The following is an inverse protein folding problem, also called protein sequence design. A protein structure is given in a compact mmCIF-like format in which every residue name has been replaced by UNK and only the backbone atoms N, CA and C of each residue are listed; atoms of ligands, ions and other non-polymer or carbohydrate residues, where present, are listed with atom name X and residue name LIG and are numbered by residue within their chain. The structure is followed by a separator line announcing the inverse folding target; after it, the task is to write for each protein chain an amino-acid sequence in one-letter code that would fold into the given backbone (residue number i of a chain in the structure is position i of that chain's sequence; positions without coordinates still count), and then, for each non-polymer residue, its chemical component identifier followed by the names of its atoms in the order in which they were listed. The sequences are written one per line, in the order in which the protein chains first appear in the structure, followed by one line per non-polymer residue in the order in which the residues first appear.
data_IF_884457502731
#
_entry.id   IF_884457502731
#
_cell.length_a   1.000
_cell.length_b   1.000
_cell.length_c   1.000
_cell.angle_alpha   90.00
_cell.angle_beta   90.00
_cell.angle_gamma   90.00
#
_symmetry.space_group_name_H-M   'P 1'
#
loop_
_entity.id
_entity.type
_entity.pdbx_description
1 polymer ?
#
# COMPACT_ATOMS: atom_id res chain seq x y z
N UNK A 1 -53.00 -0.82 46.34
CA UNK A 1 -53.13 -1.90 47.79
C UNK A 1 -52.73 -3.66 46.97
N UNK A 2 -51.26 -3.93 46.95
CA UNK A 2 -51.18 -5.04 47.40
C UNK A 2 -50.19 -5.17 45.86
N UNK A 3 -48.94 -5.03 45.31
CA UNK A 3 -47.64 -5.25 46.08
C UNK A 3 -47.41 -6.91 46.13
N UNK A 4 -46.85 -7.89 44.94
CA UNK A 4 -45.54 -8.69 45.20
C UNK A 4 -44.98 -8.87 44.47
N UNK A 5 -43.77 -9.01 45.03
CA UNK A 5 -42.48 -8.58 45.08
C UNK A 5 -42.44 -9.99 44.88
N UNK A 6 -41.54 -10.63 43.88
CA UNK A 6 -40.60 -11.99 43.83
C UNK A 6 -38.47 -11.38 43.56
N UNK A 7 -38.00 -11.06 44.39
CA UNK A 7 -36.41 -10.99 44.27
C UNK A 7 -36.61 -12.69 44.23
N UNK A 8 -35.27 -12.66 43.30
CA UNK A 8 -34.38 -14.00 43.56
C UNK A 8 -32.74 -13.86 42.94
N UNK A 9 -32.18 -13.16 43.95
CA UNK A 9 -31.11 -13.54 44.45
C UNK A 9 -29.74 -13.95 42.99
N UNK A 10 -29.12 -12.70 42.92
CA UNK A 10 -27.65 -12.91 42.46
C UNK A 10 -26.75 -14.19 43.35
N UNK A 11 -26.35 -15.17 42.86
CA UNK A 11 -25.60 -16.37 43.25
C UNK A 11 -24.03 -15.67 42.71
N UNK A 12 -22.64 -15.59 43.35
CA UNK A 12 -21.54 -15.13 42.59
C UNK A 12 -21.14 -16.80 42.33
N UNK A 13 -20.61 -17.10 41.14
CA UNK A 13 -19.80 -18.21 40.70
C UNK A 13 -18.65 -17.53 39.71
N UNK A 14 -17.48 -18.60 40.55
CA UNK A 14 -16.62 -18.24 40.55
C UNK A 14 -15.25 -17.62 39.43
N UNK A 15 -14.45 -16.75 39.69
CA UNK A 15 -13.21 -16.28 38.45
C UNK A 15 -12.40 -17.23 38.84
N UNK A 16 -12.22 -17.48 37.82
CA UNK A 16 -10.93 -18.50 37.84
C UNK A 16 -9.78 -18.03 37.50
N UNK A 17 -8.98 -18.06 37.84
CA UNK A 17 -7.30 -17.30 37.71
C UNK A 17 -6.57 -17.97 36.82
N UNK A 18 -5.71 -17.46 35.85
CA UNK A 18 -5.33 -17.83 35.12
C UNK A 18 -4.19 -18.61 35.30
N UNK A 19 -3.90 -20.43 35.14
CA UNK A 19 -3.14 -21.07 35.61
C UNK A 19 -1.98 -20.85 34.57
N UNK A 20 -0.76 -20.42 35.64
CA UNK A 20 0.54 -20.22 34.37
C UNK A 20 0.62 -21.56 33.82
N UNK A 21 0.97 -21.30 32.34
CA UNK A 21 1.41 -22.18 31.68
C UNK A 21 3.17 -22.18 31.47
N UNK A 22 3.69 -23.31 32.42
CA UNK A 22 5.19 -23.93 31.33
C UNK A 22 5.32 -23.83 30.48
N UNK A 23 6.33 -23.40 29.74
CA UNK A 23 7.15 -23.13 28.93
C UNK A 23 7.29 -24.74 27.70
N UNK A 24 6.57 -25.37 26.79
CA UNK A 24 6.61 -26.49 26.51
C UNK A 24 8.29 -26.30 25.50
N UNK A 25 8.87 -26.95 25.74
CA UNK A 25 9.86 -27.28 25.07
C UNK A 25 10.20 -28.25 23.59
N UNK A 26 10.99 -27.38 22.68
CA UNK A 26 11.01 -28.45 20.91
C UNK A 26 12.03 -28.03 21.03
N UNK A 27 13.24 -28.99 20.51
CA UNK A 27 14.25 -28.83 20.28
C UNK A 27 14.94 -27.72 18.61
N UNK A 28 16.28 -27.95 18.61
CA UNK A 28 16.59 -27.10 17.98
C UNK A 28 17.02 -27.07 16.07
N UNK A 29 17.57 -25.50 16.05
CA UNK A 29 17.45 -25.38 14.80
C UNK A 29 19.47 -24.50 14.62
N UNK A 30 20.24 -24.86 13.46
CA UNK A 30 21.16 -24.04 14.06
C UNK A 30 21.12 -22.43 13.38
N UNK A 31 21.68 -21.71 13.50
CA UNK A 31 21.29 -20.35 12.84
C UNK A 31 22.79 -20.47 12.00
N UNK A 32 22.44 -20.15 10.65
CA UNK A 32 23.99 -20.09 9.75
C UNK A 32 23.94 -18.41 9.47
N UNK A 33 24.83 -18.04 10.55
CA UNK A 33 25.58 -16.60 10.21
C UNK A 33 26.05 -16.66 8.79
N UNK A 34 25.87 -15.64 7.98
CA UNK A 34 26.58 -15.39 6.72
C UNK A 34 27.31 -13.79 6.89
N UNK A 35 28.55 -14.14 7.55
CA UNK A 35 29.73 -12.95 7.01
C UNK A 35 29.65 -12.85 5.85
N UNK A 36 29.76 -10.92 5.35
CA UNK A 36 30.60 -10.72 4.02
C UNK A 36 31.84 -10.40 4.39
N UNK A 37 32.76 -10.49 3.18
CA UNK A 37 34.11 -10.38 3.55
C UNK A 37 34.64 -9.55 2.98
N UNK A 38 35.41 -8.90 3.91
CA UNK A 38 36.41 -7.41 4.28
C UNK A 38 37.84 -7.50 3.59
N UNK A 39 37.43 -6.99 2.21
CA UNK A 39 38.96 -7.13 1.57
C UNK A 39 39.71 -5.55 2.07
N UNK A 40 40.92 -6.56 2.72
CA UNK A 40 42.14 -5.76 2.77
C UNK A 40 42.96 -5.19 1.59
N UNK A 41 43.22 -3.68 1.83
CA UNK A 41 44.56 -3.33 0.58
C UNK A 41 45.55 -3.77 1.35
N UNK A 42 46.68 -4.74 0.79
CA UNK A 42 48.03 -4.69 0.92
C UNK A 42 49.07 -3.92 -0.24
N UNK A 43 49.82 -2.82 -0.07
CA UNK A 43 50.29 -2.32 -0.83
C UNK A 43 51.81 -3.16 -0.98
N UNK A 44 52.31 -3.39 -2.55
CA UNK A 44 53.52 -4.39 -3.39
C UNK A 44 54.36 -3.39 -3.32
N UNK A 45 55.88 -3.31 -3.46
CA UNK A 45 57.26 -2.53 -3.21
C UNK A 45 57.64 -2.89 -4.38
N UNK A 46 58.22 -2.05 -5.21
CA UNK A 46 59.46 -2.29 -6.46
C UNK A 46 60.41 -3.05 -6.46
N UNK A 47 60.94 -3.94 -7.23
CA UNK A 47 62.31 -3.28 -8.38
C UNK A 47 62.63 -4.37 -9.02
N UNK A 48 63.30 -4.05 -10.70
CA UNK A 48 63.90 -4.27 -11.34
C UNK A 48 64.26 -5.34 -12.80
N UNK A 49 64.20 -4.96 -13.66
CA UNK A 49 64.33 -6.13 -15.03
C UNK A 49 66.14 -6.42 -14.95
N UNK A 50 65.87 -7.25 -16.52
CA UNK A 50 65.28 -7.93 -17.25
C UNK A 50 66.24 -9.36 -18.08
N UNK A 51 65.53 -9.44 -19.57
CA UNK A 51 64.98 -9.76 -20.36
C UNK A 51 65.17 -10.81 -20.90
N UNK A 52 63.84 -11.66 -21.15
CA UNK A 52 64.02 -12.92 -22.20
C UNK A 52 62.54 -12.56 -23.37
N UNK A 53 62.49 -12.97 -24.47
CA UNK A 53 61.98 -12.95 -25.75
C UNK A 53 61.19 -13.84 -25.98
N UNK A 54 59.86 -14.11 -25.84
CA UNK A 54 58.94 -14.76 -26.54
C UNK A 54 58.20 -14.39 -27.31
N UNK A 55 58.13 -14.85 -29.12
CA UNK A 55 56.75 -15.08 -29.93
C UNK A 55 55.72 -14.75 -29.66
N UNK A 56 55.58 -13.55 -31.20
CA UNK A 56 53.97 -13.22 -30.94
C UNK A 56 52.92 -14.62 -31.30
N UNK A 57 52.18 -14.31 -30.82
CA UNK A 57 50.57 -15.07 -31.15
C UNK A 57 49.37 -14.16 -31.36
N UNK A 58 49.18 -14.41 -32.35
CA UNK A 58 47.83 -13.69 -33.09
C UNK A 58 47.16 -14.60 -32.43
N UNK A 59 46.51 -13.51 -31.69
CA UNK A 59 45.05 -13.91 -31.13
C UNK A 59 44.21 -13.03 -31.94
N UNK A 60 43.17 -13.71 -32.51
CA UNK A 60 42.18 -13.43 -33.45
C UNK A 60 41.11 -12.91 -32.42
N UNK A 61 40.86 -11.68 -32.14
CA UNK A 61 39.82 -11.16 -31.26
C UNK A 61 38.24 -11.51 -32.03
N UNK A 62 37.43 -12.25 -31.92
CA UNK A 62 36.09 -12.68 -31.88
C UNK A 62 35.25 -11.60 -31.64
N UNK A 63 34.80 -10.96 -32.94
CA UNK A 63 33.97 -10.06 -32.56
C UNK A 63 32.85 -10.43 -31.70
N UNK A 64 32.52 -10.06 -30.61
CA UNK A 64 31.44 -10.38 -30.12
C UNK A 64 30.00 -9.81 -30.49
N UNK A 65 28.97 -10.46 -30.68
CA UNK A 65 27.64 -9.95 -31.59
C UNK A 65 26.85 -8.60 -30.94
N UNK A 66 27.30 -8.05 -31.82
CA UNK A 66 26.27 -6.31 -31.12
C UNK A 66 25.42 -6.80 -30.64
N UNK A 67 25.21 -6.36 -30.08
CA UNK A 67 23.67 -5.92 -29.05
C UNK A 67 22.62 -5.53 -29.60
N UNK A 68 21.64 -5.93 -30.39
CA UNK A 68 20.73 -5.31 -30.83
C UNK A 68 20.28 -4.33 -30.32
N UNK A 69 20.23 -3.04 -31.05
CA UNK A 69 19.47 -2.12 -30.27
C UNK A 69 18.20 -1.96 -29.34
N UNK A 70 17.41 -1.51 -28.18
CA UNK A 70 16.28 -2.11 -28.10
C UNK A 70 15.06 -1.36 -29.15
N UNK A 71 14.11 -2.50 -29.49
CA UNK A 71 13.03 -2.04 -29.63
C UNK A 71 12.22 -1.20 -29.25
N UNK A 72 11.70 -0.04 -29.55
CA UNK A 72 11.51 1.20 -28.74
C UNK A 72 10.10 0.55 -28.17
N UNK A 73 9.63 0.97 -27.01
CA UNK A 73 8.25 0.72 -26.11
C UNK A 73 7.24 0.27 -26.57
N UNK A 74 6.43 -0.43 -26.44
CA UNK A 74 4.94 -0.33 -27.53
C UNK A 74 4.60 0.55 -25.89
N UNK A 75 3.98 1.78 -27.46
CA UNK A 75 2.66 2.39 -26.75
C UNK A 75 1.42 2.07 -26.73
N UNK A 76 0.88 1.58 -25.23
CA UNK A 76 -0.25 1.39 -25.03
C UNK A 76 -2.16 2.17 -25.42
N UNK A 77 -2.66 1.85 -26.01
CA UNK A 77 -3.75 3.08 -25.94
C UNK A 77 -4.86 2.85 -24.64
N UNK A 78 -4.84 2.01 -24.26
CA UNK A 78 -4.94 1.46 -23.04
C UNK A 78 -4.38 0.70 -21.36
N UNK A 79 -4.58 1.05 -20.38
CA UNK A 79 -4.19 0.48 -19.39
C UNK A 79 -4.97 0.45 -18.19
N UNK A 80 -4.93 -0.51 -17.28
CA UNK A 80 -5.72 -1.48 -16.16
C UNK A 80 -4.90 -0.80 -15.18
N UNK A 81 -5.40 -0.36 -14.04
CA UNK A 81 -4.65 -0.37 -13.06
C UNK A 81 -5.92 -1.06 -11.77
N UNK A 82 -5.49 -1.60 -10.65
CA UNK A 82 -5.84 -2.11 -9.38
C UNK A 82 -5.07 -2.24 -8.68
N UNK A 83 -6.09 -1.32 -7.48
CA UNK A 83 -5.47 -1.04 -5.90
C UNK A 83 -6.32 -1.38 -5.26
N UNK A 84 -5.72 -1.79 -4.38
CA UNK A 84 -6.07 -2.59 -2.72
C UNK A 84 -5.53 -1.81 -1.70
N UNK A 85 -6.17 -1.27 -0.75
CA UNK A 85 -5.65 -0.93 0.67
C UNK A 85 -6.99 -1.18 2.16
N UNK A 86 -5.95 -1.01 2.94
CA UNK A 86 -6.98 -2.08 4.45
C UNK A 86 -6.36 -1.25 5.67
N UNK A 87 -7.20 -0.59 6.48
CA UNK A 87 -6.36 0.24 7.35
C UNK A 87 -7.60 -0.31 8.82
N UNK A 88 -6.75 -0.22 10.34
CA UNK A 88 -7.04 -0.61 10.89
C UNK A 88 -8.17 0.57 11.50
N UNK A 89 -9.24 0.16 11.82
CA UNK A 89 -10.08 1.19 12.93
C UNK A 89 -9.80 1.12 14.35
N UNK A 90 -9.56 2.06 14.87
CA UNK A 90 -9.29 2.32 16.81
C UNK A 90 -10.08 3.40 17.07
N UNK A 91 -10.21 3.20 18.38
CA UNK A 91 -11.09 4.27 19.26
C UNK A 91 -10.36 5.67 18.99
N UNK A 92 -10.81 7.28 18.76
CA UNK A 92 -9.93 8.50 19.17
C UNK A 92 -9.17 8.93 17.81
N UNK A 93 -9.25 7.66 16.45
CA UNK A 93 -9.29 8.26 15.26
C UNK A 93 -10.22 8.74 14.60
N UNK A 94 -10.02 10.27 13.63
CA UNK A 94 -10.79 10.50 12.39
C UNK A 94 -10.93 9.56 11.35
N UNK A 95 -12.33 9.34 11.00
CA UNK A 95 -12.50 8.71 9.99
C UNK A 95 -12.63 9.07 8.84
N UNK A 96 -11.54 9.64 8.01
CA UNK A 96 -11.65 10.32 6.61
C UNK A 96 -11.22 9.54 5.47
N UNK A 97 -12.23 9.33 4.56
CA UNK A 97 -12.29 8.67 3.26
C UNK A 97 -12.64 9.64 2.28
N UNK A 98 -11.93 9.04 1.12
CA UNK A 98 -11.74 10.12 0.17
C UNK A 98 -12.04 11.87 0.24
N UNK A 99 -11.21 12.19 1.21
CA UNK A 99 -10.74 13.43 1.80
C UNK A 99 -12.03 13.85 2.87
N UNK A 100 -13.32 13.16 3.15
CA UNK A 100 -14.21 13.78 3.85
C UNK A 100 -14.23 13.35 4.99
N UNK A 101 -14.41 13.91 6.32
CA UNK A 101 -14.45 13.17 7.58
C UNK A 101 -15.64 13.27 7.98
N UNK A 102 -15.91 11.83 8.38
CA UNK A 102 -17.47 11.25 8.52
C UNK A 102 -17.33 10.87 10.18
N UNK A 103 -18.10 11.50 10.81
CA UNK A 103 -18.37 11.05 12.58
C UNK A 103 -18.60 9.66 12.67
N UNK A 104 -17.73 8.74 13.33
CA UNK A 104 -17.98 8.12 13.87
C UNK A 104 -17.09 7.51 14.97
N UNK A 105 -17.80 6.43 15.89
CA UNK A 105 -16.94 5.90 17.45
C UNK A 105 -15.32 5.77 16.76
N UNK A 106 -14.94 4.97 15.86
CA UNK A 106 -13.58 4.63 15.50
C UNK A 106 -13.00 4.87 13.97
N UNK A 107 -11.69 5.76 13.96
CA UNK A 107 -11.33 6.14 12.32
C UNK A 107 -9.92 5.29 12.48
N UNK A 108 -9.21 5.80 10.95
CA UNK A 108 -8.28 5.08 10.61
C UNK A 108 -7.09 4.72 11.69
N UNK A 109 -6.03 3.91 11.72
CA UNK A 109 -4.71 4.31 12.84
C UNK A 109 -3.94 4.19 11.80
N UNK A 110 -3.38 4.79 11.17
CA UNK A 110 -2.24 5.16 10.12
C UNK A 110 -1.19 6.10 10.28
N UNK A 111 0.02 6.06 9.75
CA UNK A 111 1.25 7.37 9.65
C UNK A 111 0.60 8.64 8.67
N UNK A 112 -0.43 8.36 7.83
CA UNK A 112 -1.04 9.40 7.38
C UNK A 112 -2.49 9.76 7.55
N UNK A 113 -2.89 10.39 7.08
CA UNK A 113 -4.58 10.88 7.51
C UNK A 113 -5.54 9.89 7.36
N UNK A 114 -5.06 8.21 7.07
CA UNK A 114 -5.48 7.02 6.99
C UNK A 114 -6.53 6.81 5.84
N UNK A 115 -6.59 7.61 5.00
CA UNK A 115 -7.84 7.53 3.94
C UNK A 115 -7.19 6.50 2.69
N UNK A 116 -7.97 5.28 3.37
CA UNK A 116 -7.99 4.14 2.10
C UNK A 116 -8.63 4.01 1.32
N UNK A 117 -9.75 4.68 1.16
CA UNK A 117 -10.22 5.32 -0.57
C UNK A 117 -8.77 5.85 -1.35
N UNK A 118 -8.19 7.12 -0.92
CA UNK A 118 -7.48 7.92 -2.30
C UNK A 118 -6.12 7.05 -2.00
N UNK A 119 -5.44 5.97 -0.78
CA UNK A 119 -4.82 5.52 -1.54
C UNK A 119 -4.65 4.09 -2.51
N UNK A 120 -5.93 3.70 -1.90
CA UNK A 120 -6.06 2.92 -3.09
C UNK A 120 -6.19 3.16 -4.67
N UNK A 121 -6.93 4.49 -4.67
CA UNK A 121 -6.99 5.21 -6.01
C UNK A 121 -5.51 5.19 -6.35
N UNK A 122 -4.80 5.80 -6.01
CA UNK A 122 -3.13 6.31 -5.75
C UNK A 122 -2.90 4.87 -6.71
N UNK A 123 -2.50 4.19 -5.34
CA UNK A 123 -1.90 2.79 -6.15
C UNK A 123 -2.56 1.96 -7.39
N UNK A 124 -3.92 2.25 -7.48
CA UNK A 124 -4.38 1.67 -9.31
C UNK A 124 -3.69 2.77 -9.92
N UNK A 125 -3.30 3.98 -9.70
CA UNK A 125 -2.98 4.81 -10.72
C UNK A 125 -1.27 3.97 -11.16
N UNK A 126 -1.12 4.38 -10.04
CA UNK A 126 0.66 3.84 -10.29
C UNK A 126 0.86 2.50 -11.08
N UNK A 127 -0.04 1.34 -10.68
CA UNK A 127 -0.36 0.28 -11.19
C UNK A 127 -0.48 0.03 -12.52
N UNK A 128 -1.28 0.99 -13.07
CA UNK A 128 -1.38 0.95 -14.44
C UNK A 128 -0.34 1.56 -15.60
N UNK A 129 0.30 2.58 -14.93
CA UNK A 129 1.70 3.15 -15.54
C UNK A 129 2.71 2.03 -15.07
N UNK A 130 3.01 1.37 -14.13
CA UNK A 130 4.01 0.24 -14.31
C UNK A 130 4.71 0.77 -13.27
N UNK A 131 4.52 2.20 -12.60
CA UNK A 131 5.13 2.68 -11.81
C UNK A 131 5.62 1.70 -10.06
N UNK A 132 6.78 2.41 -9.36
CA UNK A 132 6.54 1.49 -7.75
C UNK A 132 5.11 2.17 -7.59
N UNK A 133 4.87 1.05 -6.34
CA UNK A 133 3.64 1.39 -5.52
C UNK A 133 3.56 2.62 -4.36
N UNK A 134 2.69 3.06 -3.76
CA UNK A 134 2.53 3.95 -2.63
C UNK A 134 3.74 4.22 -1.88
N UNK A 135 3.90 2.86 -1.39
CA UNK A 135 4.60 2.31 -0.06
C UNK A 135 6.18 2.87 -0.48
N UNK A 136 7.04 2.88 -1.70
CA UNK A 136 7.98 3.23 -2.50
C UNK A 136 8.23 4.73 -2.64
N UNK A 137 6.98 4.92 -3.30
CA UNK A 137 6.91 6.49 -3.81
C UNK A 137 7.07 7.46 -2.47
N UNK A 138 6.47 6.85 -1.16
CA UNK A 138 5.72 7.73 0.03
C UNK A 138 5.92 6.93 1.23
N UNK A 139 7.41 6.54 1.70
CA UNK A 139 7.89 5.54 2.94
C UNK A 139 7.41 6.58 3.91
N UNK A 140 6.99 5.74 4.92
CA UNK A 140 6.81 6.15 6.71
C UNK A 140 8.17 6.58 7.13
N UNK A 141 9.27 5.76 6.63
CA UNK A 141 10.56 6.65 6.84
C UNK A 141 10.55 8.07 6.92
N UNK A 142 10.05 8.78 5.77
CA UNK A 142 10.39 9.83 5.40
C UNK A 142 9.75 10.89 6.52
N UNK A 143 10.37 11.70 6.82
CA UNK A 143 9.69 13.04 8.00
C UNK A 143 8.68 13.98 7.00
N UNK A 144 8.92 14.54 5.78
CA UNK A 144 8.28 14.89 4.53
C UNK A 144 6.51 14.39 4.71
N UNK A 145 6.13 12.82 4.80
CA UNK A 145 4.84 12.12 4.41
C UNK A 145 4.40 12.12 5.37
N UNK A 146 5.18 12.33 6.87
CA UNK A 146 4.67 12.23 8.34
C UNK A 146 3.05 13.07 8.49
N UNK A 147 2.37 12.50 8.54
CA UNK A 147 1.07 13.50 8.98
C UNK A 147 0.36 13.82 7.69
N UNK A 148 0.62 13.65 5.95
CA UNK A 148 0.58 14.63 5.37
C UNK A 148 -0.84 14.28 5.10
N UNK A 149 -1.93 14.94 4.40
CA UNK A 149 -2.45 14.85 3.73
C UNK A 149 -3.23 13.96 2.01
N UNK A 150 -3.75 12.37 2.43
CA UNK A 150 -3.61 11.30 1.48
C UNK A 150 -3.93 12.32 0.17
N UNK A 151 -3.90 13.81 0.15
CA UNK A 151 -4.67 14.42 -1.26
C UNK A 151 -3.29 14.88 -2.20
N UNK A 152 -2.24 14.91 -1.13
CA UNK A 152 -1.25 15.15 -1.86
C UNK A 152 -0.31 13.88 -2.75
N UNK A 153 -0.64 12.70 -2.64
CA UNK A 153 -0.19 11.44 -2.95
C UNK A 153 -0.94 11.35 -4.49
N UNK A 154 -2.46 11.77 -4.23
CA UNK A 154 -3.21 11.53 -5.35
C UNK A 154 -2.98 12.53 -6.47
N UNK A 155 -2.52 14.04 -5.64
CA UNK A 155 -1.81 15.19 -7.20
C UNK A 155 -0.59 14.61 -7.49
N UNK A 156 0.16 13.75 -6.95
CA UNK A 156 1.18 13.39 -7.48
C UNK A 156 1.49 12.20 -8.68
N UNK A 157 0.50 11.16 -8.05
CA UNK A 157 -0.14 10.12 -9.26
C UNK A 157 -0.69 10.57 -10.14
N UNK A 158 -1.64 11.97 -10.43
CA UNK A 158 -2.32 12.35 -11.69
C UNK A 158 -1.15 13.41 -12.25
N UNK A 159 0.07 13.95 -11.27
CA UNK A 159 1.13 14.56 -12.34
C UNK A 159 1.71 12.96 -12.56
N UNK A 160 2.13 12.37 -12.68
CA UNK A 160 2.47 11.06 -12.90
C UNK A 160 2.42 10.27 -14.52
N UNK A 161 1.04 10.11 -13.89
CA UNK A 161 0.08 9.81 -15.30
C UNK A 161 -0.07 10.67 -16.02
N UNK A 162 -0.21 12.15 -15.83
CA UNK A 162 -0.14 12.83 -17.04
C UNK A 162 0.95 12.96 -17.39
N UNK A 163 2.45 13.20 -17.14
CA UNK A 163 3.64 12.68 -17.22
C UNK A 163 3.85 11.79 -18.15
N UNK A 164 3.24 10.90 -17.94
CA UNK A 164 3.26 9.62 -18.79
C UNK A 164 2.48 9.04 -19.94
N UNK A 165 1.78 10.70 -20.32
CA UNK A 165 0.77 10.86 -21.79
C UNK A 165 -0.34 10.01 -21.43
N UNK A 166 -1.07 9.67 -20.64
CA UNK A 166 -1.97 9.35 -19.62
C UNK A 166 -3.37 10.17 -19.43
N UNK A 167 -4.57 9.95 -19.40
CA UNK A 167 -5.42 10.49 -18.75
C UNK A 167 -6.64 9.52 -18.31
N UNK A 168 -7.60 9.77 -17.37
CA UNK A 168 -8.20 8.64 -16.63
C UNK A 168 -9.65 8.38 -17.41
N UNK A 169 -9.85 7.59 -18.00
CA UNK A 169 -10.45 7.15 -19.01
C UNK A 169 -12.02 6.85 -17.98
N UNK A 170 -11.99 5.92 -16.79
CA UNK A 170 -12.86 5.90 -15.95
C UNK A 170 -12.58 5.33 -14.86
N UNK A 171 -12.58 5.35 -13.38
CA UNK A 171 -12.79 4.68 -12.01
C UNK A 171 -13.62 4.15 -11.94
N UNK A 172 -13.58 3.08 -10.81
CA UNK A 172 -14.51 2.48 -10.04
C UNK A 172 -13.96 1.94 -8.92
N UNK A 173 -14.75 2.12 -7.70
CA UNK A 173 -14.36 2.23 -6.56
C UNK A 173 -15.51 1.47 -5.84
N UNK A 174 -15.07 0.47 -4.56
CA UNK A 174 -15.78 -0.85 -4.06
C UNK A 174 -15.25 -0.28 -2.33
N UNK A 175 -15.48 0.56 -1.59
CA UNK A 175 -15.76 0.29 -0.06
C UNK A 175 -16.24 -0.66 0.70
N UNK A 176 -15.15 -0.95 1.66
CA UNK A 176 -16.07 -2.14 2.62
C UNK A 176 -16.07 -1.91 3.84
N UNK A 177 -17.41 -1.18 4.31
CA UNK A 177 -16.90 -0.85 5.73
C UNK A 177 -18.40 -1.22 6.53
N UNK A 178 -18.41 -1.57 7.91
CA UNK A 178 -19.46 -2.31 8.20
C UNK A 178 -20.19 -1.01 8.73
N UNK A 179 -19.81 0.12 9.37
CA UNK A 179 -20.24 1.13 9.98
C UNK A 179 -19.36 2.27 10.05
N UNK A 180 -19.95 3.61 9.40
CA UNK A 180 -21.25 3.81 9.77
C UNK A 180 -21.82 3.51 8.14
N UNK A 181 -23.12 4.33 8.19
CA UNK A 181 -23.81 4.09 6.74
C UNK A 181 -23.05 4.64 6.13
N UNK A 182 -22.52 4.83 4.64
CA UNK A 182 -22.12 6.11 3.70
C UNK A 182 -22.74 6.62 2.74
N UNK A 183 -24.18 5.93 2.43
CA UNK A 183 -24.40 6.34 1.79
C UNK A 183 -25.02 8.08 1.81
N UNK A 184 -25.15 9.16 2.94
CA UNK A 184 -25.36 10.48 2.77
C UNK A 184 -23.83 11.15 2.39
N UNK A 185 -22.82 10.38 2.44
CA UNK A 185 -22.01 11.27 1.98
C UNK A 185 -21.10 10.75 0.75
N UNK A 186 -21.91 9.74 -0.23
CA UNK A 186 -21.27 9.39 -1.09
C UNK A 186 -20.89 10.30 -2.18
N UNK A 187 -21.54 11.60 -2.71
CA UNK A 187 -21.57 12.55 -3.18
C UNK A 187 -20.75 13.37 -3.43
N UNK A 188 -20.42 13.83 -1.76
CA UNK A 188 -19.50 14.49 -1.32
C UNK A 188 -17.53 13.86 -1.83
N UNK A 189 -17.60 12.64 -1.34
CA UNK A 189 -16.93 11.85 -1.54
C UNK A 189 -16.21 11.80 -3.33
N UNK A 190 -17.28 11.14 -3.89
CA UNK A 190 -17.19 11.42 -5.24
C UNK A 190 -17.22 12.58 -6.22
N UNK A 191 -17.13 14.04 -5.71
CA UNK A 191 -17.03 15.17 -5.79
C UNK A 191 -15.36 15.71 -5.61
N UNK A 192 -15.04 15.31 -4.03
CA UNK A 192 -13.52 15.52 -4.10
C UNK A 192 -12.64 14.88 -5.30
N UNK A 193 -12.77 13.31 -4.95
CA UNK A 193 -12.14 12.75 -6.22
C UNK A 193 -12.13 13.26 -7.24
N UNK A 194 -13.11 13.73 -7.97
CA UNK A 194 -13.26 14.29 -9.28
C UNK A 194 -12.30 15.72 -9.23
N UNK A 195 -12.37 16.07 -8.41
CA UNK A 195 -11.39 17.55 -8.48
C UNK A 195 -10.23 16.96 -8.36
N UNK A 196 -9.94 16.08 -7.27
CA UNK A 196 -8.55 15.90 -7.02
C UNK A 196 -7.83 15.24 -8.23
N UNK A 197 -8.66 13.78 -9.24
CA UNK A 197 -8.10 13.41 -10.39
C UNK A 197 -8.15 14.54 -11.24
N UNK A 198 -8.96 16.14 -11.65
CA UNK A 198 -9.02 16.41 -12.40
C UNK A 198 -10.36 16.11 -13.84
N UNK A 199 -11.37 15.08 -13.40
CA UNK A 199 -12.58 13.90 -14.09
C UNK A 199 -13.44 14.54 -13.74
N UNK A 200 -14.28 14.23 -14.89
CA UNK A 200 -15.75 14.22 -14.94
C UNK A 200 -16.33 13.14 -14.00
N UNK A 201 -17.29 14.17 -13.70
CA UNK A 201 -18.16 12.93 -12.45
C UNK A 201 -18.79 11.65 -12.94
N UNK A 202 -19.29 11.90 -14.56
CA UNK A 202 -19.67 10.28 -14.99
C UNK A 202 -18.42 9.36 -15.55
N UNK A 203 -17.80 9.20 -15.19
CA UNK A 203 -16.45 8.81 -15.05
C UNK A 203 -15.60 8.55 -14.15
N UNK A 204 -16.38 8.84 -12.69
CA UNK A 204 -15.66 8.19 -11.45
C UNK A 204 -16.69 7.57 -10.59
N UNK A 205 -16.65 6.19 -10.04
CA UNK A 205 -18.02 5.67 -9.73
C UNK A 205 -17.23 5.03 -8.28
N UNK A 206 -18.32 4.89 -7.17
CA UNK A 206 -18.21 4.79 -5.83
C UNK A 206 -19.09 3.94 -5.35
N UNK A 207 -18.77 2.89 -4.78
CA UNK A 207 -19.44 1.37 -3.93
C UNK A 207 -19.59 1.70 -2.81
N UNK A 208 -20.40 1.30 -1.89
CA UNK A 208 -20.35 1.25 -0.41
C UNK A 208 -20.93 -0.28 -0.06
N UNK A 209 -20.63 -1.39 0.88
CA UNK A 209 -20.82 -2.66 1.29
C UNK A 209 -20.58 -3.07 2.34
N UNK A 210 -21.17 -3.54 3.19
CA UNK A 210 -21.01 -3.99 4.40
C UNK A 210 -20.34 -5.36 3.88
N UNK A 211 -19.33 -5.64 4.83
CA UNK A 211 -18.93 -7.21 5.22
C UNK A 211 -19.90 -8.21 6.07
N UNK A 212 -20.84 -8.57 5.92
CA UNK A 212 -21.84 -9.26 6.37
C UNK A 212 -21.99 -9.37 7.96
N UNK A 213 -21.06 -8.81 8.79
CA UNK A 213 -20.65 -9.27 10.34
C UNK A 213 -19.71 -10.21 10.13
N UNK A 214 -18.60 -9.91 9.33
CA UNK A 214 -18.08 -11.52 9.41
C UNK A 214 -16.41 -10.66 9.63
N UNK A 215 -15.44 -11.39 10.24
CA UNK A 215 -14.32 -11.30 10.03
C UNK A 215 -13.85 -9.91 10.37
N UNK A 216 -12.69 -8.97 10.64
CA UNK A 216 -12.15 -7.28 11.03
C UNK A 216 -13.24 -6.45 10.37
N UNK A 217 -13.12 -6.45 9.23
CA UNK A 217 -14.06 -5.61 8.35
C UNK A 217 -15.57 -6.11 8.62
N UNK A 218 -16.26 -7.10 9.47
CA UNK A 218 -17.74 -6.90 9.65
C UNK A 218 -17.83 -6.51 11.08
N UNK A 219 -16.47 -6.81 12.36
CA UNK A 219 -16.60 -6.54 13.06
C UNK A 219 -15.89 -5.35 13.69
N UNK A 220 -16.04 -4.22 12.66
CA UNK A 220 -15.73 -2.83 12.08
C UNK A 220 -14.69 -2.23 13.04
N UNK A 221 -13.42 -3.05 12.94
CA UNK A 221 -12.16 -3.21 13.61
C UNK A 221 -11.43 -2.66 12.33
N UNK A 222 -11.53 -3.17 10.51
CA UNK A 222 -11.12 -2.09 9.97
C UNK A 222 -11.94 -1.78 8.94
N UNK A 223 -11.60 -1.01 7.57
CA UNK A 223 -11.91 -0.33 6.68
C UNK A 223 -11.19 -1.07 5.43
N UNK A 224 -11.94 -1.47 4.25
CA UNK A 224 -10.96 -1.81 3.22
C UNK A 224 -11.81 -1.43 1.88
N UNK A 225 -10.82 -0.95 0.75
CA UNK A 225 -11.11 -0.69 -0.22
C UNK A 225 -10.82 -1.27 -1.61
N UNK A 226 -11.36 -1.49 -2.92
CA UNK A 226 -10.52 -1.82 -4.23
C UNK A 226 -10.85 -0.72 -5.10
N UNK A 227 -10.43 -0.67 -5.88
CA UNK A 227 -10.24 0.49 -6.88
C UNK A 227 -10.00 -0.39 -8.10
N UNK A 228 -10.13 -0.02 -9.54
CA UNK A 228 -10.20 -0.60 -10.70
C UNK A 228 -10.15 0.93 -11.60
N UNK A 229 -9.12 1.22 -11.96
CA UNK A 229 -8.88 2.17 -13.28
C UNK A 229 -8.78 1.89 -14.90
N UNK A 230 -8.95 2.46 -15.43
CA UNK A 230 -9.08 3.01 -17.03
C UNK A 230 -8.37 3.73 -17.22
N UNK A 231 -7.07 4.10 -17.76
CA UNK A 231 -6.14 4.88 -18.08
C UNK A 231 -6.22 4.93 -20.06
N UNK A 232 -6.84 5.77 -20.53
CA UNK A 232 -6.36 6.56 -22.00
C UNK A 232 -5.53 6.82 -22.08
N UNK A 233 -4.52 6.82 -23.27
CA UNK A 233 -3.44 7.55 -24.49
C UNK A 233 -4.09 8.91 -24.64
N UNK A 234 -3.64 10.11 -24.26
CA UNK A 234 -3.30 11.35 -25.02
C UNK A 234 -3.32 11.24 -26.18
#
# INVERSE_FOLDING_TARGET
MAMANSLCYAGPFPVKTPSKQSPVQLPGACVVRRSLPYLKFTARPASSSPPAVVVASASTVEAEPQAKSPTPPKVLPFRVGHGFDLHRLEPGYPLIIGGINIPHDRGCEAHSDGDVLLHCVVDAILGALGLPDIGQIFPDTDPKWKGAPSSVFMKEAVRLMNEAGYELGNLDSTLILQRPKLSPHKEAIRANLCELLGADPSVVNLKAKTHEKVDSLGENRSIAAHTVVLLVRK
#
